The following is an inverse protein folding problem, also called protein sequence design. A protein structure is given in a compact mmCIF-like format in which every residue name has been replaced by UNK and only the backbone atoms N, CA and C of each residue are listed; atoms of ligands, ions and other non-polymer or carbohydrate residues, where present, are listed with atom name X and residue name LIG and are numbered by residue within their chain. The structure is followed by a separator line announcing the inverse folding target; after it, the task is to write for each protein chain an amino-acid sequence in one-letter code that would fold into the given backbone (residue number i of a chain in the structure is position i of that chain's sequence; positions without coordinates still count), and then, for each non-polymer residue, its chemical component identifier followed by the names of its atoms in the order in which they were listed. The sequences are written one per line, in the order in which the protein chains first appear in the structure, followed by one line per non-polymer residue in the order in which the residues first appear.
data_IF_712517777933
#
_entry.id   IF_712517777933
#
_cell.length_a   1.000
_cell.length_b   1.000
_cell.length_c   1.000
_cell.angle_alpha   90.00
_cell.angle_beta   90.00
_cell.angle_gamma   90.00
#
_symmetry.space_group_name_H-M   'P 1'
#
loop_
_entity.id
_entity.type
_entity.pdbx_description
1 polymer ?
#
# COMPACT_ATOMS: atom_id res chain seq x y z
N UNK A 1 4.45 4.82 97.60
CA UNK A 1 5.87 4.27 97.18
C UNK A 1 6.11 4.84 96.20
N UNK A 2 6.93 5.93 96.01
CA UNK A 2 8.29 5.53 95.18
C UNK A 2 8.49 5.73 93.50
N UNK A 3 8.89 6.11 92.71
CA UNK A 3 9.33 7.60 92.85
C UNK A 3 9.66 7.35 91.10
N UNK A 4 9.70 9.12 90.84
CA UNK A 4 10.24 9.71 89.52
C UNK A 4 11.64 10.13 89.97
N UNK A 5 12.92 9.39 88.70
CA UNK A 5 13.76 10.83 88.58
C UNK A 5 14.28 10.39 86.88
N UNK A 6 13.76 11.15 85.95
CA UNK A 6 15.18 12.15 85.66
C UNK A 6 16.01 11.75 84.99
N UNK A 7 16.07 11.46 83.48
CA UNK A 7 17.84 11.60 83.04
C UNK A 7 17.50 12.56 81.71
N UNK A 8 18.90 14.01 81.63
CA UNK A 8 18.36 14.71 81.22
C UNK A 8 19.52 14.61 80.27
N UNK A 9 19.39 15.89 79.46
CA UNK A 9 20.42 15.77 78.04
C UNK A 9 20.30 14.67 76.96
N UNK A 10 20.18 15.38 75.94
CA UNK A 10 21.00 16.51 74.66
C UNK A 10 20.45 16.86 73.56
N UNK A 11 20.76 17.97 73.56
CA UNK A 11 19.93 19.24 72.04
C UNK A 11 20.71 18.60 71.21
N UNK A 12 19.81 18.84 69.91
CA UNK A 12 20.38 19.16 68.49
C UNK A 12 19.17 20.24 68.14
N UNK A 13 19.49 21.30 68.24
CA UNK A 13 18.98 21.97 67.27
C UNK A 13 18.91 21.58 65.69
N UNK A 14 18.27 21.71 64.95
CA UNK A 14 18.66 21.44 63.20
C UNK A 14 17.42 22.76 62.93
N UNK A 15 17.93 23.94 62.40
CA UNK A 15 17.31 24.86 62.27
C UNK A 15 18.27 25.03 59.97
N UNK A 16 17.09 24.52 59.70
CA UNK A 16 17.56 24.86 57.90
C UNK A 16 15.92 25.04 57.04
N UNK A 17 15.39 26.71 57.29
CA UNK A 17 15.87 27.04 56.22
C UNK A 17 14.83 26.98 55.01
N UNK A 18 14.87 28.06 54.85
CA UNK A 18 13.35 28.10 53.77
C UNK A 18 13.67 27.69 52.34
N UNK A 19 12.61 27.30 51.84
CA UNK A 19 12.28 27.34 50.25
C UNK A 19 11.15 28.26 50.51
N UNK A 20 11.14 29.31 50.46
CA UNK A 20 9.75 30.39 49.55
C UNK A 20 10.46 29.62 48.08
N UNK A 21 9.48 29.09 47.21
CA UNK A 21 9.19 28.44 45.62
C UNK A 21 7.88 28.47 45.96
N UNK A 22 7.85 29.05 44.04
CA UNK A 22 6.46 29.74 43.35
C UNK A 22 5.19 28.69 43.76
N UNK A 23 3.66 29.52 43.64
CA UNK A 23 2.63 28.98 43.77
C UNK A 23 2.35 27.96 42.57
N UNK A 24 2.01 26.51 42.89
CA UNK A 24 0.97 25.94 42.07
C UNK A 24 -0.14 26.20 42.79
N UNK A 25 -0.82 27.83 42.33
CA UNK A 25 -2.20 28.03 42.80
C UNK A 25 -3.17 26.40 42.39
N UNK A 26 -3.05 25.20 43.19
CA UNK A 26 -4.35 24.73 42.64
C UNK A 26 -5.98 25.19 42.26
N UNK A 27 -6.19 25.19 41.26
CA UNK A 27 -7.37 25.53 40.47
C UNK A 27 -8.28 24.71 40.71
N UNK A 28 -8.67 24.49 41.52
CA UNK A 28 -10.24 24.16 41.33
C UNK A 28 -11.33 24.75 40.48
N UNK A 29 -11.20 24.47 39.09
CA UNK A 29 -12.44 24.82 38.11
C UNK A 29 -14.02 24.30 38.86
N UNK A 30 -14.45 25.07 40.01
CA UNK A 30 -15.79 24.67 39.88
C UNK A 30 -16.79 24.86 38.68
N UNK A 31 -17.21 24.04 37.59
CA UNK A 31 -17.84 24.39 36.34
C UNK A 31 -18.27 22.63 35.80
N UNK A 32 -19.36 22.54 36.27
CA UNK A 32 -20.71 21.26 35.90
C UNK A 32 -20.40 19.86 35.14
N UNK A 33 -20.73 19.08 36.10
CA UNK A 33 -21.29 17.82 36.16
C UNK A 33 -20.85 17.24 34.17
N UNK A 34 -19.97 16.69 34.06
CA UNK A 34 -19.37 15.31 33.67
C UNK A 34 -18.35 14.92 34.43
N UNK A 35 -18.26 13.34 34.26
CA UNK A 35 -16.70 13.24 34.95
C UNK A 35 -15.59 13.23 34.41
N UNK A 36 -14.76 14.61 35.01
CA UNK A 36 -13.87 14.74 34.23
C UNK A 36 -12.77 15.01 34.91
N UNK A 37 -12.01 13.59 33.96
CA UNK A 37 -10.64 13.03 33.99
C UNK A 37 -9.58 13.99 33.53
N UNK A 38 -8.74 14.06 33.68
CA UNK A 38 -7.37 15.26 33.70
C UNK A 38 -6.55 14.51 32.77
N UNK A 39 -5.67 15.16 32.10
CA UNK A 39 -4.69 14.33 30.87
C UNK A 39 -3.38 15.29 31.48
N UNK A 40 -2.36 14.55 31.65
CA UNK A 40 -1.10 14.98 31.80
C UNK A 40 0.18 14.36 31.00
N UNK A 41 1.37 15.23 30.13
CA UNK A 41 2.28 14.34 30.16
C UNK A 41 3.67 14.58 30.19
N UNK A 42 4.71 13.35 30.10
CA UNK A 42 5.39 13.69 30.57
C UNK A 42 6.84 12.87 29.75
N UNK A 43 8.07 12.81 30.14
CA UNK A 43 8.94 12.12 29.18
C UNK A 43 8.75 10.94 28.76
N UNK A 44 8.21 9.93 29.50
CA UNK A 44 7.41 8.94 28.93
C UNK A 44 6.25 8.70 27.93
N UNK A 45 5.30 9.76 28.15
CA UNK A 45 4.19 9.61 27.27
C UNK A 45 3.04 10.58 27.51
N UNK A 46 1.70 10.89 27.10
CA UNK A 46 0.74 11.58 27.53
C UNK A 46 0.04 10.22 28.36
N UNK A 47 -0.48 10.78 29.23
CA UNK A 47 -1.69 9.90 30.26
C UNK A 47 -2.95 10.72 30.30
N UNK A 48 -4.23 10.18 30.06
CA UNK A 48 -5.44 10.42 30.66
C UNK A 48 -5.50 9.96 31.83
N UNK A 49 -5.57 10.38 32.76
CA UNK A 49 -6.53 9.89 34.12
C UNK A 49 -7.74 10.05 34.23
N UNK A 50 -8.50 9.52 34.82
CA UNK A 50 -9.89 9.14 35.26
C UNK A 50 -9.93 10.07 36.64
N UNK A 51 -11.40 10.11 36.77
CA UNK A 51 -11.57 10.87 38.09
C UNK A 51 -11.43 9.95 39.18
N UNK A 52 -10.71 8.34 39.23
CA UNK A 52 -10.63 7.70 40.25
C UNK A 52 -9.03 7.48 40.56
N UNK A 53 -8.27 8.12 39.30
CA UNK A 53 -6.79 8.35 39.78
C UNK A 53 -6.32 7.29 38.85
N UNK A 54 -6.87 6.87 38.23
CA UNK A 54 -6.34 5.25 36.98
C UNK A 54 -5.74 6.24 36.19
N UNK A 55 -4.75 6.29 35.69
CA UNK A 55 -4.09 6.78 34.42
C UNK A 55 -4.02 5.55 33.20
N UNK A 56 -4.35 6.27 32.16
CA UNK A 56 -4.19 5.44 30.77
C UNK A 56 -3.16 5.99 30.04
N UNK A 57 -2.75 5.19 28.51
CA UNK A 57 -2.21 6.26 27.88
C UNK A 57 -3.13 6.38 27.39
N UNK A 58 -3.51 7.74 26.84
CA UNK A 58 -4.94 8.54 26.00
C UNK A 58 -5.12 7.10 25.12
N UNK A 59 -6.35 6.71 25.88
CA UNK A 59 -7.20 6.17 24.73
C UNK A 59 -8.49 7.05 24.32
N UNK A 60 -7.92 7.02 22.50
CA UNK A 60 -8.67 7.66 21.52
C UNK A 60 -8.03 9.44 20.63
N UNK A 61 -6.84 9.09 21.40
CA UNK A 61 -5.91 10.07 20.34
C UNK A 61 -4.38 10.28 20.50
N UNK A 62 -3.87 9.94 19.89
CA UNK A 62 -2.01 10.17 19.77
C UNK A 62 -1.65 9.23 20.74
N UNK A 63 -1.39 7.83 20.02
CA UNK A 63 0.08 7.38 19.76
C UNK A 63 0.41 7.61 18.49
N UNK A 64 1.81 8.51 18.94
CA UNK A 64 3.01 8.63 18.12
C UNK A 64 2.58 9.00 16.20
N UNK A 65 1.53 9.11 15.89
CA UNK A 65 0.72 9.85 14.64
C UNK A 65 -0.10 10.70 14.58
N UNK A 66 0.26 11.80 14.34
CA UNK A 66 -1.08 13.26 13.83
C UNK A 66 -0.71 13.32 12.60
N UNK A 67 -1.60 13.83 12.01
CA UNK A 67 -2.13 15.13 10.35
C UNK A 67 -2.45 16.24 11.02
N UNK A 68 -2.70 16.71 11.68
CA UNK A 68 -3.04 18.09 12.28
C UNK A 68 -2.81 18.20 13.92
N UNK A 69 -3.02 19.60 14.14
CA UNK A 69 -2.90 19.44 15.55
C UNK A 69 -3.98 19.09 16.57
N UNK A 70 -5.16 19.00 15.93
CA UNK A 70 -6.53 18.58 16.54
C UNK A 70 -6.75 17.19 16.80
N UNK A 71 -5.61 16.48 15.97
CA UNK A 71 -5.17 14.81 16.52
C UNK A 71 -4.52 14.46 17.75
N UNK A 72 -4.17 15.70 18.34
CA UNK A 72 -3.47 15.92 19.21
C UNK A 72 -3.95 16.33 20.52
N UNK A 73 -4.05 16.04 21.70
CA UNK A 73 -4.37 16.52 22.99
C UNK A 73 -3.72 17.71 23.38
N UNK A 74 -4.70 18.85 24.14
CA UNK A 74 -4.50 19.76 24.40
C UNK A 74 -3.26 20.08 25.07
N UNK A 75 -2.78 20.86 24.99
CA UNK A 75 -1.13 20.91 25.38
C UNK A 75 0.18 20.41 24.71
N UNK A 76 -0.35 19.57 23.61
CA UNK A 76 0.58 19.22 22.49
C UNK A 76 -0.31 19.89 20.67
N UNK A 77 0.81 20.08 19.72
CA UNK A 77 0.57 20.43 18.67
C UNK A 77 0.93 19.08 17.75
N UNK A 78 1.16 19.08 16.49
CA UNK A 78 1.34 17.86 15.76
C UNK A 78 2.64 18.56 15.19
N UNK A 79 4.01 18.07 15.21
CA UNK A 79 5.25 18.30 14.62
C UNK A 79 5.90 16.59 14.14
N UNK A 80 6.11 16.89 13.05
CA UNK A 80 6.98 15.40 12.61
C UNK A 80 6.20 14.32 11.87
N UNK A 81 4.67 14.93 12.72
CA UNK A 81 3.72 13.22 12.24
C UNK A 81 3.63 12.88 14.13
N UNK A 82 4.34 13.35 15.14
CA UNK A 82 4.11 13.39 16.25
C UNK A 82 3.18 14.28 17.46
N UNK A 83 2.56 13.91 18.29
CA UNK A 83 2.39 14.88 18.71
C UNK A 83 3.69 15.37 20.23
N UNK A 84 3.78 17.21 19.45
CA UNK A 84 4.88 17.46 20.73
C UNK A 84 4.17 18.61 21.85
N UNK A 85 4.84 18.17 22.80
CA UNK A 85 4.46 18.85 24.11
C UNK A 85 4.81 20.65 24.03
N UNK A 86 3.81 21.43 24.16
CA UNK A 86 4.50 22.99 23.97
C UNK A 86 3.41 23.81 25.15
N UNK A 87 2.90 23.22 25.99
CA UNK A 87 2.33 23.83 27.20
C UNK A 87 1.04 24.23 26.94
N UNK A 88 0.17 24.32 27.93
CA UNK A 88 -0.74 25.05 27.89
C UNK A 88 -1.27 26.79 27.95
N UNK A 89 -2.06 26.99 27.83
CA UNK A 89 -2.16 28.30 27.55
C UNK A 89 -3.05 29.12 27.72
N UNK A 90 -3.75 30.37 28.16
CA UNK A 90 -4.97 31.06 27.99
C UNK A 90 -4.62 32.23 27.45
N UNK A 91 -3.40 32.59 26.95
CA UNK A 91 -3.24 34.05 26.13
C UNK A 91 -1.84 33.29 25.27
N UNK A 92 -1.65 34.26 24.32
CA UNK A 92 -0.23 33.77 23.04
C UNK A 92 1.20 34.28 24.23
N UNK A 93 0.83 35.42 25.26
CA UNK A 93 1.85 35.99 26.28
C UNK A 93 1.94 34.71 27.07
N UNK A 94 1.45 33.65 27.32
CA UNK A 94 1.63 32.15 28.43
C UNK A 94 3.09 31.05 27.28
N UNK A 95 2.98 31.61 26.47
CA UNK A 95 3.71 30.87 25.24
C UNK A 95 5.18 31.26 24.90
N UNK A 96 6.07 30.60 24.58
CA UNK A 96 7.45 30.73 23.97
C UNK A 96 7.33 31.21 22.77
N UNK A 97 9.03 32.23 22.75
CA UNK A 97 8.67 33.57 21.79
C UNK A 97 8.32 32.38 20.43
N UNK A 98 7.94 32.79 19.53
CA UNK A 98 7.20 32.39 18.17
C UNK A 98 6.05 31.32 18.34
N UNK A 99 5.28 31.02 19.24
CA UNK A 99 4.46 30.40 19.49
C UNK A 99 3.12 31.42 19.74
N UNK A 100 1.81 31.18 19.67
CA UNK A 100 0.48 31.35 20.25
C UNK A 100 -0.69 30.31 20.62
N UNK A 101 -1.69 31.11 21.30
CA UNK A 101 -2.04 30.30 22.00
C UNK A 101 -3.64 30.08 21.13
N UNK A 102 -3.87 28.82 21.02
CA UNK A 102 -4.75 28.07 19.82
C UNK A 102 -6.45 27.72 21.02
N UNK A 103 -7.49 27.39 20.25
CA UNK A 103 -8.82 27.62 20.56
C UNK A 103 -8.69 26.84 21.90
N UNK A 104 -7.76 25.59 21.67
CA UNK A 104 -7.58 23.95 22.53
C UNK A 104 -6.69 24.73 23.90
N UNK A 105 -6.18 25.48 23.81
CA UNK A 105 -5.52 26.34 25.22
C UNK A 105 -4.37 25.89 24.95
N UNK A 106 -3.80 25.65 24.00
CA UNK A 106 -2.32 24.66 23.52
C UNK A 106 -1.17 25.87 22.63
N UNK A 107 -0.46 25.88 23.16
CA UNK A 107 0.70 26.69 22.44
C UNK A 107 1.27 25.94 20.87
N UNK A 108 0.41 26.88 19.87
CA UNK A 108 1.12 26.28 18.49
C UNK A 108 1.63 27.48 17.31
N UNK A 109 2.56 27.59 17.00
CA UNK A 109 3.53 27.85 15.74
C UNK A 109 2.24 29.78 15.93
N UNK A 110 3.07 30.23 15.61
CA UNK A 110 2.51 31.65 14.97
C UNK A 110 1.60 31.28 13.86
N UNK A 111 0.66 32.18 13.95
CA UNK A 111 -0.02 31.82 12.48
C UNK A 111 -0.95 30.55 12.76
N UNK A 112 -1.05 29.22 13.66
CA UNK A 112 -1.52 28.64 13.55
C UNK A 112 -3.29 29.34 13.69
N UNK A 113 -4.38 28.96 12.91
CA UNK A 113 -5.65 29.20 13.49
C UNK A 113 -5.62 30.64 12.87
N UNK A 114 -5.60 31.22 12.01
CA UNK A 114 -5.65 32.17 10.78
C UNK A 114 -6.74 31.74 9.27
N UNK A 115 -7.67 32.15 9.37
CA UNK A 115 -8.47 32.19 8.54
C UNK A 115 -8.08 32.22 6.93
N UNK A 116 -7.69 30.48 6.46
CA UNK A 116 -7.29 30.77 4.72
C UNK A 116 -7.90 30.04 3.86
N UNK A 117 -7.57 30.19 2.31
CA UNK A 117 -8.61 29.27 1.67
C UNK A 117 -8.06 28.55 0.43
N UNK A 118 -6.12 28.42 0.81
CA UNK A 118 -5.14 28.13 0.22
C UNK A 118 -4.37 28.48 0.82
N UNK A 119 -2.88 27.37 1.08
CA UNK A 119 -1.87 27.72 1.59
C UNK A 119 -1.05 28.71 1.23
N UNK A 120 -1.47 29.30 0.50
CA UNK A 120 -0.63 31.02 0.40
C UNK A 120 -0.85 31.96 1.13
N UNK A 121 -2.07 31.49 2.11
CA UNK A 121 -2.90 32.77 2.39
C UNK A 121 -2.21 32.27 4.06
N UNK A 122 -1.60 31.40 4.55
CA UNK A 122 -1.05 30.78 5.36
C UNK A 122 0.91 31.24 5.56
N UNK A 123 0.70 31.33 6.57
CA UNK A 123 2.23 31.94 7.25
C UNK A 123 3.35 31.14 6.99
N UNK A 124 4.79 31.03 7.19
CA UNK A 124 5.70 30.54 6.84
C UNK A 124 5.71 28.91 8.05
N UNK A 125 5.77 27.31 7.89
CA UNK A 125 5.64 26.67 8.52
C UNK A 125 3.81 26.47 9.03
N UNK A 126 3.53 26.96 8.19
CA UNK A 126 2.26 26.00 8.77
C UNK A 126 1.38 26.15 6.91
N UNK A 127 0.30 25.57 6.99
CA UNK A 127 -0.87 25.12 5.20
C UNK A 127 -1.97 25.61 5.77
N UNK A 128 -2.96 25.46 4.32
CA UNK A 128 -4.42 25.24 5.09
C UNK A 128 -4.87 24.37 4.95
N UNK A 129 -5.61 24.13 5.89
CA UNK A 129 -6.52 23.07 5.96
C UNK A 129 -7.75 23.15 5.24
N UNK A 130 -8.25 22.71 4.27
CA UNK A 130 -9.05 23.09 3.49
C UNK A 130 -10.38 22.85 4.33
N UNK A 131 -10.57 21.52 5.15
CA UNK A 131 -11.54 21.36 5.91
C UNK A 131 -12.31 21.91 6.77
N UNK A 132 -10.94 22.52 7.57
CA UNK A 132 -11.44 23.55 8.46
C UNK A 132 -11.41 25.44 8.34
N UNK A 133 -10.81 25.23 7.43
CA UNK A 133 -10.50 26.96 6.73
C UNK A 133 -9.62 27.40 7.43
N UNK A 134 -8.89 26.92 8.25
CA UNK A 134 -7.91 27.15 9.25
C UNK A 134 -6.46 27.03 8.52
N UNK A 135 -5.47 27.77 9.28
CA UNK A 135 -4.28 27.82 8.95
C UNK A 135 -3.56 26.47 10.17
N UNK A 136 -3.07 25.42 9.51
CA UNK A 136 -2.18 24.21 10.99
C UNK A 136 -0.61 24.28 10.92
N UNK A 137 -0.10 23.93 11.54
CA UNK A 137 1.45 23.91 12.04
C UNK A 137 1.82 22.64 10.90
N UNK A 138 3.09 22.78 9.92
CA UNK A 138 3.56 21.75 9.22
C UNK A 138 4.70 22.14 9.72
N UNK A 139 5.64 21.56 8.40
CA UNK A 139 7.45 21.35 8.46
C UNK A 139 7.61 22.23 7.71
N UNK A 140 8.82 22.33 7.47
CA UNK A 140 9.50 23.45 6.63
C UNK A 140 10.89 22.76 5.92
N UNK A 141 10.78 22.92 4.62
CA UNK A 141 11.78 22.31 3.82
C UNK A 141 12.44 23.47 2.96
N UNK A 142 13.29 22.27 2.32
CA UNK A 142 14.19 23.06 1.01
C UNK A 142 13.70 22.18 -0.41
N UNK A 143 13.26 20.76 -0.50
CA UNK A 143 13.08 20.69 -1.35
C UNK A 143 12.02 19.05 -1.00
N UNK A 144 11.19 18.44 -1.77
CA UNK A 144 9.88 17.56 -1.34
C UNK A 144 10.69 16.46 -0.61
N UNK A 145 11.72 15.88 -0.68
CA UNK A 145 12.44 14.89 0.04
C UNK A 145 12.03 15.20 1.76
N UNK A 146 12.67 16.55 2.03
CA UNK A 146 12.21 16.78 3.33
C UNK A 146 10.85 17.01 3.98
N UNK A 147 9.79 16.42 2.77
CA UNK A 147 8.37 16.74 3.62
C UNK A 147 8.39 14.74 3.67
N UNK A 148 7.56 14.76 4.47
CA UNK A 148 7.21 13.26 4.97
C UNK A 148 6.26 12.53 3.76
N UNK A 149 5.90 11.76 3.69
CA UNK A 149 4.56 10.97 2.85
C UNK A 149 3.44 11.32 3.18
N UNK A 150 3.06 12.10 1.47
CA UNK A 150 1.74 12.77 1.59
C UNK A 150 2.14 14.13 1.33
N UNK A 151 3.04 14.87 0.98
CA UNK A 151 3.95 16.31 1.40
C UNK A 151 4.53 16.88 0.64
N UNK A 152 4.37 17.87 -0.21
CA UNK A 152 5.77 18.50 -0.82
C UNK A 152 6.00 19.80 -0.61
N UNK A 153 6.87 20.55 -0.78
CA UNK A 153 7.74 21.23 -0.33
C UNK A 153 7.05 22.50 -1.18
N UNK A 154 6.65 23.49 -1.10
CA UNK A 154 6.02 24.56 -1.56
C UNK A 154 7.25 26.00 -1.43
N UNK A 155 6.85 26.62 -2.27
CA UNK A 155 7.67 28.04 -2.85
C UNK A 155 8.12 28.83 -1.53
N UNK A 156 7.37 28.51 -0.44
CA UNK A 156 7.12 28.97 0.78
C UNK A 156 8.54 28.38 1.24
N UNK A 157 8.82 27.23 1.39
CA UNK A 157 9.76 26.33 1.90
C UNK A 157 8.91 25.61 3.27
N UNK A 158 7.01 25.60 3.12
CA UNK A 158 6.42 24.55 4.40
C UNK A 158 5.86 23.40 3.18
N UNK A 159 5.80 22.47 3.88
CA UNK A 159 5.61 20.84 3.61
C UNK A 159 3.83 20.72 3.49
N UNK A 160 3.18 21.10 2.49
CA UNK A 160 1.85 20.91 2.35
C UNK A 160 1.46 19.73 1.88
N UNK A 161 0.16 19.37 2.03
CA UNK A 161 -0.04 17.98 1.44
C UNK A 161 -0.16 18.15 0.09
N UNK A 162 0.10 17.04 -0.26
CA UNK A 162 -0.19 16.84 -2.01
C UNK A 162 -0.91 15.70 -2.46
N UNK A 163 -2.36 16.55 -3.12
CA UNK A 163 -2.90 15.64 -3.05
C UNK A 163 -3.50 15.12 -4.46
N UNK A 164 -3.61 13.42 -4.78
CA UNK A 164 -3.29 13.14 -5.65
C UNK A 164 -4.39 12.37 -6.03
N UNK A 165 -4.37 11.97 -7.51
CA UNK A 165 -5.77 11.45 -8.56
C UNK A 165 -4.88 9.51 -9.08
N UNK A 166 -3.72 10.23 -8.90
CA UNK A 166 -3.03 8.47 -9.23
C UNK A 166 -1.72 8.60 -8.84
N UNK A 167 -0.98 7.17 -8.96
CA UNK A 167 0.39 7.17 -7.89
C UNK A 167 1.33 8.01 -8.68
N UNK A 168 1.26 8.51 -9.85
CA UNK A 168 2.06 9.41 -10.67
C UNK A 168 2.58 10.52 -10.02
N UNK A 169 1.66 11.25 -9.26
CA UNK A 169 1.79 12.37 -8.62
C UNK A 169 2.10 12.17 -7.52
N UNK A 170 2.62 10.86 -6.26
CA UNK A 170 3.04 10.91 -5.64
C UNK A 170 4.33 10.76 -5.69
N UNK A 171 5.31 10.90 -4.61
CA UNK A 171 6.80 10.54 -4.03
C UNK A 171 6.92 9.01 -4.73
N UNK A 172 8.68 8.98 -4.83
CA UNK A 172 8.91 7.73 -4.66
C UNK A 172 8.56 6.29 -3.63
N UNK A 173 8.15 6.00 -3.38
CA UNK A 173 8.18 5.21 -1.82
C UNK A 173 6.26 5.30 -1.76
N UNK A 174 5.52 5.99 -2.21
CA UNK A 174 4.18 6.54 -1.92
C UNK A 174 3.38 6.45 -2.94
N UNK A 175 2.33 5.55 -2.80
CA UNK A 175 1.08 5.50 -3.82
C UNK A 175 -0.60 6.48 -3.39
N UNK A 176 -1.12 6.56 -4.41
CA UNK A 176 -2.47 7.41 -3.93
C UNK A 176 -3.48 6.87 -3.46
N UNK A 177 -3.82 6.76 -2.26
CA UNK A 177 -4.89 6.04 -1.71
C UNK A 177 -6.24 7.40 -1.28
N UNK A 178 -7.30 7.25 -1.74
CA UNK A 178 -8.31 7.93 -1.53
C UNK A 178 -8.03 9.88 -1.54
N UNK A 179 -7.18 9.93 -2.30
CA UNK A 179 -6.18 11.11 -3.01
C UNK A 179 -5.43 11.64 -1.87
N UNK A 180 -4.85 10.73 -0.85
CA UNK A 180 -3.56 11.25 -0.26
C UNK A 180 -2.50 10.11 -0.73
N UNK A 181 -1.41 10.59 -0.71
CA UNK A 181 -0.02 9.99 -0.99
C UNK A 181 0.39 9.03 0.48
N UNK A 182 -0.19 7.81 0.20
CA UNK A 182 0.35 6.74 1.50
C UNK A 182 1.87 6.19 1.39
N UNK A 183 2.79 5.98 2.26
CA UNK A 183 4.05 5.56 2.32
C UNK A 183 3.61 3.81 2.19
N UNK A 184 4.43 3.30 1.23
CA UNK A 184 4.13 2.17 0.79
C UNK A 184 5.46 1.58 0.78
N UNK A 185 6.35 2.48 0.78
CA UNK A 185 7.89 1.82 0.54
C UNK A 185 8.55 1.21 -0.83
N UNK A 186 10.01 1.72 -0.89
CA UNK A 186 10.88 1.61 -2.09
C UNK A 186 11.24 0.02 -2.67
N UNK A 187 11.62 -0.18 -4.03
CA UNK A 187 11.68 -1.14 -4.38
C UNK A 187 12.46 -1.47 -5.70
N UNK A 188 13.32 -2.66 -5.57
CA UNK A 188 13.94 -3.05 -6.86
C UNK A 188 13.56 -3.95 -7.29
N UNK A 189 12.59 -4.90 -6.61
CA UNK A 189 11.86 -6.09 -7.50
C UNK A 189 10.96 -6.96 -6.39
N UNK A 190 9.61 -7.31 -6.65
CA UNK A 190 8.60 -7.58 -6.09
C UNK A 190 9.05 -8.27 -4.27
N UNK A 191 9.93 -9.11 -4.59
CA UNK A 191 10.44 -9.48 -3.04
C UNK A 191 10.66 -8.37 -1.93
N UNK A 192 11.10 -7.00 -2.62
CA UNK A 192 11.24 -5.81 -1.77
C UNK A 192 10.39 -5.91 -0.59
N UNK A 193 8.72 -6.08 -1.76
CA UNK A 193 7.36 -5.78 -1.13
C UNK A 193 6.93 -6.61 -0.39
N UNK A 194 5.79 -5.75 0.94
CA UNK A 194 5.31 -6.91 1.92
C UNK A 194 4.33 -8.17 1.11
N UNK A 195 3.68 -8.70 1.79
CA UNK A 195 2.89 -8.79 1.63
C UNK A 195 1.28 -8.54 0.90
N UNK A 196 0.94 -9.05 -0.14
CA UNK A 196 -0.08 -8.04 -1.13
C UNK A 196 0.15 -6.74 -1.83
N UNK A 197 1.69 -6.67 -1.70
CA UNK A 197 2.23 -5.68 -2.76
C UNK A 197 3.19 -5.96 -3.60
N UNK A 198 3.12 -5.38 -4.88
CA UNK A 198 4.35 -5.31 -5.73
C UNK A 198 5.46 -4.56 -6.07
N UNK A 199 6.25 -4.65 -6.44
CA UNK A 199 6.64 -3.65 -7.50
C UNK A 199 6.80 -2.81 -8.41
N UNK A 200 5.93 -1.38 -8.45
CA UNK A 200 6.03 -0.32 -9.54
C UNK A 200 8.16 0.01 -10.22
N UNK A 201 8.61 -0.90 -10.80
CA UNK A 201 9.82 -0.81 -11.26
C UNK A 201 9.74 0.72 -11.92
N UNK A 202 8.59 1.25 -12.98
CA UNK A 202 9.12 2.68 -13.61
C UNK A 202 9.33 3.45 -12.42
N UNK A 203 8.34 3.51 -10.94
CA UNK A 203 8.74 4.77 -9.67
C UNK A 203 9.20 4.02 -8.99
N UNK A 204 9.92 2.19 -8.55
CA UNK A 204 10.73 2.21 -7.72
C UNK A 204 9.89 2.30 -6.33
N UNK A 205 8.25 1.72 -6.45
CA UNK A 205 7.37 1.81 -5.39
C UNK A 205 6.99 1.19 -5.25
N UNK A 206 6.77 0.07 -3.80
CA UNK A 206 5.59 -0.62 -3.82
C UNK A 206 4.36 -0.78 -4.05
N UNK A 207 3.69 -1.07 -4.81
CA UNK A 207 1.98 -0.94 -5.10
C UNK A 207 0.92 -1.52 -4.60
N UNK A 208 -0.34 -1.29 -3.76
CA UNK A 208 -1.00 -2.70 -3.88
C UNK A 208 -1.25 -3.70 -5.14
N UNK A 209 -1.42 -4.90 -4.86
CA UNK A 209 -2.02 -5.60 -5.81
C UNK A 209 -3.16 -5.48 -5.88
N UNK A 210 -3.81 -5.89 -7.14
CA UNK A 210 -5.03 -5.32 -7.69
C UNK A 210 -6.12 -6.90 -7.12
N UNK A 211 -7.29 -6.34 -7.00
CA UNK A 211 -8.26 -7.52 -6.83
C UNK A 211 -7.69 -9.16 -7.12
N UNK A 212 -7.18 -9.64 -8.21
CA UNK A 212 -6.85 -10.67 -8.87
C UNK A 212 -4.99 -11.13 -8.08
N UNK A 213 -5.08 -10.35 -7.26
CA UNK A 213 -3.35 -10.37 -6.86
C UNK A 213 -1.84 -9.85 -7.18
N UNK A 214 -1.13 -10.57 -6.46
CA UNK A 214 0.44 -9.79 -7.20
C UNK A 214 0.90 -10.58 -8.49
N UNK A 215 0.53 -12.09 -8.76
CA UNK A 215 0.54 -12.74 -9.42
C UNK A 215 0.47 -12.04 -10.49
N UNK A 216 1.21 -12.45 -11.52
CA UNK A 216 0.91 -12.10 -13.43
C UNK A 216 -0.24 -13.02 -13.45
N UNK A 217 -1.47 -12.36 -13.82
CA UNK A 217 -2.60 -13.36 -13.85
C UNK A 217 -2.68 -13.71 -14.86
N UNK A 218 -1.98 -15.52 -15.01
CA UNK A 218 -1.78 -16.52 -16.07
C UNK A 218 -2.85 -16.07 -17.33
N UNK A 219 -2.81 -15.16 -18.66
CA UNK A 219 -4.30 -15.62 -19.32
C UNK A 219 -4.95 -16.20 -19.71
N UNK A 220 -4.00 -17.62 -19.54
CA UNK A 220 -3.91 -18.80 -20.36
C UNK A 220 -4.23 -18.50 -21.75
N UNK A 221 -4.54 -19.72 -22.68
CA UNK A 221 -4.92 -20.36 -23.79
C UNK A 221 -6.19 -19.58 -24.33
N UNK A 222 -6.02 -19.06 -25.38
CA UNK A 222 -7.23 -18.54 -26.21
C UNK A 222 -8.33 -19.80 -26.55
N UNK A 223 -7.43 -20.83 -26.72
CA UNK A 223 -8.24 -21.65 -27.78
C UNK A 223 -8.41 -23.19 -26.85
N UNK A 224 -7.88 -23.34 -25.48
CA UNK A 224 -7.60 -24.35 -25.00
C UNK A 224 -9.21 -25.13 -24.67
N UNK A 225 -9.90 -26.16 -24.29
CA UNK A 225 -10.90 -26.62 -23.67
C UNK A 225 -11.00 -26.64 -22.38
N UNK A 226 -12.23 -25.30 -22.04
CA UNK A 226 -12.51 -25.34 -20.38
C UNK A 226 -13.49 -26.57 -20.32
N UNK A 227 -12.68 -27.23 -19.39
CA UNK A 227 -13.69 -28.38 -19.01
C UNK A 227 -14.25 -28.54 -17.35
N UNK A 228 -14.00 -27.47 -16.83
CA UNK A 228 -15.26 -26.92 -15.68
C UNK A 228 -15.93 -26.08 -15.65
N UNK A 229 -16.67 -26.30 -14.92
CA UNK A 229 -18.09 -25.77 -14.43
C UNK A 229 -18.30 -23.83 -14.21
N UNK A 230 -16.70 -23.33 -14.06
CA UNK A 230 -16.98 -21.96 -14.27
C UNK A 230 -17.37 -21.25 -15.54
N UNK A 231 -18.18 -20.63 -15.84
CA UNK A 231 -18.65 -19.67 -16.74
C UNK A 231 -17.67 -18.59 -17.62
N UNK A 232 -17.84 -18.59 -19.07
CA UNK A 232 -17.07 -18.15 -19.89
C UNK A 232 -17.00 -16.14 -19.27
N UNK A 233 -15.73 -15.62 -18.93
CA UNK A 233 -16.21 -13.89 -18.50
C UNK A 233 -16.71 -13.40 -19.80
N UNK A 234 -17.64 -12.19 -19.56
CA UNK A 234 -17.54 -11.23 -20.37
C UNK A 234 -17.03 -10.45 -21.36
N UNK A 235 -16.39 -10.91 -22.50
CA UNK A 235 -15.23 -10.27 -23.12
C UNK A 235 -15.55 -9.14 -24.39
N UNK A 236 -15.26 -7.77 -24.00
CA UNK A 236 -15.12 -7.06 -25.03
C UNK A 236 -14.97 -7.52 -26.65
N UNK A 237 -15.22 -6.57 -27.55
CA UNK A 237 -14.90 -6.80 -29.15
C UNK A 237 -13.13 -7.26 -29.48
N UNK A 238 -12.93 -7.94 -29.97
CA UNK A 238 -11.52 -8.05 -30.46
C UNK A 238 -10.61 -8.73 -29.08
N UNK A 239 -11.20 -9.70 -28.09
CA UNK A 239 -10.27 -9.79 -27.16
C UNK A 239 -11.46 -11.52 -27.20
N UNK A 240 -10.76 -12.57 -26.35
CA UNK A 240 -11.28 -13.78 -26.28
C UNK A 240 -10.87 -14.28 -24.47
N UNK A 241 -11.87 -15.11 -24.33
CA UNK A 241 -11.66 -15.10 -23.08
C UNK A 241 -10.66 -16.47 -22.57
N UNK A 242 -9.68 -16.39 -22.16
CA UNK A 242 -8.77 -16.93 -21.78
C UNK A 242 -8.47 -18.17 -20.89
N UNK A 243 -8.31 -19.24 -21.41
CA UNK A 243 -7.99 -20.78 -20.30
C UNK A 243 -6.72 -21.52 -20.06
N UNK A 244 -6.66 -21.32 -18.66
CA UNK A 244 -5.67 -22.02 -17.99
C UNK A 244 -6.09 -23.18 -17.39
N UNK A 245 -5.81 -24.36 -16.96
CA UNK A 245 -5.46 -25.69 -15.95
C UNK A 245 -6.89 -26.24 -16.62
N UNK A 246 -7.36 -26.52 -17.73
CA UNK A 246 -8.77 -26.46 -18.11
C UNK A 246 -10.31 -25.24 -17.43
N UNK A 247 -9.79 -24.15 -17.22
CA UNK A 247 -10.44 -23.49 -16.60
C UNK A 247 -10.57 -21.88 -17.08
N UNK A 248 -11.79 -21.36 -17.19
CA UNK A 248 -11.42 -19.85 -17.50
C UNK A 248 -10.66 -18.78 -16.52
N UNK A 249 -9.98 -18.05 -16.84
CA UNK A 249 -9.30 -17.53 -16.16
C UNK A 249 -9.75 -16.20 -15.24
N UNK A 250 -11.09 -16.08 -16.15
CA UNK A 250 -11.55 -14.41 -15.90
C UNK A 250 -11.00 -13.80 -16.66
N UNK A 251 -9.60 -13.65 -17.24
CA UNK A 251 -9.13 -12.49 -18.06
C UNK A 251 -9.64 -13.13 -19.54
N UNK A 252 -9.74 -11.37 -20.37
CA UNK A 252 -10.05 -11.45 -21.86
C UNK A 252 -8.47 -11.24 -22.64
N UNK A 253 -8.10 -12.05 -23.31
CA UNK A 253 -6.84 -11.55 -24.16
C UNK A 253 -7.37 -10.85 -25.11
N UNK A 254 -6.54 -10.33 -25.98
CA UNK A 254 -6.83 -9.84 -27.35
C UNK A 254 -6.46 -10.58 -28.36
N UNK A 255 -7.26 -10.44 -29.52
CA UNK A 255 -6.72 -11.58 -30.71
C UNK A 255 -5.72 -11.50 -30.85
N UNK A 256 -4.86 -10.47 -31.32
CA UNK A 256 -3.77 -10.38 -31.44
C UNK A 256 -2.63 -11.31 -30.80
N UNK A 257 -2.65 -11.58 -29.51
CA UNK A 257 -2.32 -12.30 -28.40
C UNK A 257 -2.58 -13.64 -28.12
N UNK A 258 -3.49 -13.83 -29.32
CA UNK A 258 -3.94 -15.30 -29.69
C UNK A 258 -3.37 -16.06 -30.79
N UNK A 259 -1.95 -16.59 -30.87
CA UNK A 259 -1.00 -17.73 -31.88
C UNK A 259 -2.65 -18.34 -32.48
N UNK A 260 -2.87 -18.42 -33.69
CA UNK A 260 -3.79 -19.00 -34.22
C UNK A 260 -3.30 -20.32 -34.19
N UNK A 261 -3.75 -21.35 -34.31
CA UNK A 261 -4.11 -23.21 -34.36
C UNK A 261 -2.68 -23.47 -33.92
N UNK A 262 -3.02 -24.88 -33.20
CA UNK A 262 -2.42 -26.21 -32.53
C UNK A 262 -1.32 -26.25 -33.46
N UNK A 263 0.24 -26.42 -33.09
CA UNK A 263 1.11 -26.60 -34.03
C UNK A 263 0.61 -27.93 -34.74
N UNK A 264 0.73 -27.62 -36.65
CA UNK A 264 0.32 -28.05 -37.20
C UNK A 264 1.53 -29.44 -36.86
N UNK A 265 0.65 -30.82 -37.08
CA UNK A 265 1.18 -32.31 -37.04
C UNK A 265 1.25 -32.69 -38.26
N UNK A 266 1.85 -33.64 -38.84
CA UNK A 266 2.13 -34.35 -40.14
C UNK A 266 1.20 -35.04 -40.22
N UNK A 267 0.47 -35.83 -39.36
CA UNK A 267 -0.83 -36.25 -39.25
C UNK A 267 -2.14 -36.03 -39.73
N UNK A 268 -2.22 -33.99 -39.67
CA UNK A 268 -3.36 -33.08 -39.76
C UNK A 268 -3.15 -32.72 -41.76
N UNK A 269 -2.33 -33.17 -42.15
CA UNK A 269 -2.21 -32.93 -43.28
C UNK A 269 -3.23 -33.30 -44.83
N UNK A 270 -4.07 -32.27 -45.18
CA UNK A 270 -5.37 -32.46 -46.05
C UNK A 270 -5.06 -33.78 -47.22
N UNK A 271 -3.63 -32.89 -47.49
CA UNK A 271 -3.37 -33.85 -49.08
C UNK A 271 -2.02 -33.67 -49.05
N UNK A 272 -1.69 -34.11 -50.12
CA UNK A 272 0.34 -34.53 -50.68
C UNK A 272 1.02 -33.05 -50.28
N UNK A 273 0.42 -32.01 -50.95
CA UNK A 273 0.70 -30.64 -51.11
C UNK A 273 1.12 -29.94 -49.70
N UNK A 274 -0.39 -29.92 -49.12
CA UNK A 274 0.25 -29.42 -47.69
C UNK A 274 1.13 -30.01 -46.85
N UNK A 275 1.02 -31.77 -47.20
CA UNK A 275 2.57 -32.81 -46.61
C UNK A 275 3.73 -32.08 -46.48
N UNK A 276 4.10 -31.15 -47.89
CA UNK A 276 4.95 -31.21 -48.14
C UNK A 276 5.28 -29.67 -47.88
N UNK A 277 4.62 -28.84 -47.79
CA UNK A 277 4.56 -27.64 -47.35
C UNK A 277 5.40 -27.29 -45.99
N UNK A 278 4.51 -28.16 -45.26
CA UNK A 278 4.76 -28.56 -44.10
C UNK A 278 6.33 -28.94 -43.42
N UNK A 279 7.21 -29.38 -44.56
CA UNK A 279 8.06 -30.27 -44.40
C UNK A 279 8.40 -31.73 -43.68
N UNK A 280 7.10 -32.38 -44.15
CA UNK A 280 6.87 -33.75 -43.42
C UNK A 280 7.06 -34.96 -44.57
N UNK A 281 6.99 -35.98 -44.40
CA UNK A 281 7.31 -37.05 -45.27
C UNK A 281 5.69 -37.86 -46.25
N UNK A 282 5.39 -37.92 -47.86
CA UNK A 282 4.14 -38.03 -47.25
C UNK A 282 4.34 -40.05 -47.72
N UNK A 283 3.62 -40.31 -47.44
CA UNK A 283 3.74 -41.95 -47.81
C UNK A 283 2.78 -42.27 -48.56
N UNK A 284 2.93 -43.49 -49.93
CA UNK A 284 2.30 -44.04 -50.68
C UNK A 284 1.81 -45.33 -50.68
N UNK A 285 0.60 -45.65 -50.47
CA UNK A 285 0.16 -47.04 -50.71
C UNK A 285 -0.31 -47.50 -51.54
N UNK A 286 -0.09 -49.02 -51.93
CA UNK A 286 -0.32 -49.66 -53.00
C UNK A 286 -1.70 -49.93 -52.47
N UNK A 287 -1.91 -49.73 -54.45
CA UNK A 287 -3.77 -49.77 -54.71
C UNK A 287 -3.27 -51.54 -55.40
N UNK A 288 -4.31 -52.20 -55.69
CA UNK A 288 -4.94 -53.44 -55.72
C UNK A 288 -3.58 -54.85 -55.90
N UNK A 289 -3.12 -54.67 -54.68
CA UNK A 289 -1.70 -55.11 -54.99
C UNK A 289 -2.08 -56.81 -54.78
N UNK A 290 -1.37 -58.08 -55.62
CA UNK A 290 -1.57 -59.23 -55.36
C UNK A 290 -0.03 -59.79 -55.41
N UNK A 291 0.33 -60.87 -54.22
CA UNK A 291 0.83 -61.61 -53.77
C UNK A 291 1.15 -62.80 -55.50
N UNK A 292 2.23 -63.27 -55.65
CA UNK A 292 2.45 -64.50 -56.63
C UNK A 292 1.31 -65.79 -56.76
N UNK A 293 0.75 -65.72 -55.74
CA UNK A 293 -0.44 -67.26 -55.34
C UNK A 293 -1.72 -66.44 -55.92
N UNK A 294 -2.19 -65.20 -56.34
CA UNK A 294 -3.28 -64.55 -56.47
C UNK A 294 -3.69 -63.91 -55.49
N UNK A 295 -3.43 -63.77 -54.05
CA UNK A 295 -3.99 -63.55 -53.32
C UNK A 295 -3.93 -61.77 -52.81
N UNK A 296 -4.25 -61.58 -51.79
CA UNK A 296 -4.00 -59.50 -51.75
C UNK A 296 -2.87 -59.45 -50.52
N UNK A 297 -1.83 -58.56 -50.95
CA UNK A 297 -1.09 -58.29 -49.91
C UNK A 297 -1.15 -56.51 -49.79
N UNK A 298 -0.42 -56.48 -49.22
CA UNK A 298 0.35 -55.19 -48.79
C UNK A 298 1.55 -54.49 -49.17
N UNK A 299 1.34 -53.67 -50.13
CA UNK A 299 2.89 -52.60 -51.09
C UNK A 299 3.83 -53.04 -50.50
N UNK A 300 3.73 -52.56 -49.15
CA UNK A 300 5.15 -52.71 -48.75
C UNK A 300 5.93 -54.15 -48.52
N UNK A 301 5.53 -55.21 -48.52
CA UNK A 301 5.62 -56.76 -48.83
C UNK A 301 6.55 -56.97 -50.17
N UNK A 302 7.50 -57.83 -49.96
CA UNK A 302 8.77 -58.16 -50.74
C UNK A 302 8.14 -59.08 -51.73
N UNK A 303 7.26 -59.63 -51.82
CA UNK A 303 6.63 -60.19 -52.82
C UNK A 303 5.13 -59.81 -53.60
N UNK A 304 4.86 -58.54 -53.21
CA UNK A 304 3.70 -58.10 -53.52
C UNK A 304 3.65 -57.40 -54.54
N UNK A 305 2.79 -57.51 -55.86
CA UNK A 305 3.12 -56.32 -57.07
C UNK A 305 1.77 -55.65 -56.95
N UNK A 306 1.97 -54.23 -57.20
CA UNK A 306 1.03 -53.17 -57.19
C UNK A 306 0.80 -53.08 -58.60
N UNK A 307 -0.45 -52.58 -59.15
CA UNK A 307 -1.06 -51.83 -60.32
C UNK A 307 -0.69 -50.49 -60.16
N UNK A 308 -0.86 -49.53 -59.00
CA UNK A 308 -0.39 -48.52 -58.86
C UNK A 308 0.04 -47.83 -57.31
N UNK A 309 0.68 -46.93 -56.82
CA UNK A 309 0.61 -46.14 -55.97
C UNK A 309 -0.42 -44.57 -55.43
N UNK A 310 -0.95 -44.24 -54.58
CA UNK A 310 -1.67 -42.92 -54.43
C UNK A 310 -0.93 -42.66 -53.06
N UNK A 311 -1.05 -41.63 -52.75
CA UNK A 311 -0.80 -40.68 -51.55
C UNK A 311 -1.70 -41.31 -50.23
N UNK A 312 -1.49 -42.30 -49.16
CA UNK A 312 -2.16 -42.56 -48.25
C UNK A 312 -2.17 -41.51 -46.84
N UNK A 313 -1.02 -41.44 -46.37
CA UNK A 313 -1.47 -39.90 -45.41
C UNK A 313 0.49 -39.33 -45.42
N UNK A 314 0.65 -38.88 -44.25
CA UNK A 314 2.02 -37.77 -43.95
C UNK A 314 2.17 -38.52 -42.74
N UNK A 315 3.81 -38.24 -42.30
CA UNK A 315 4.44 -38.75 -41.13
C UNK A 315 5.58 -37.53 -40.91
N UNK A 316 5.92 -37.70 -39.68
CA UNK A 316 7.08 -36.95 -38.83
C UNK A 316 8.37 -37.91 -40.08
N UNK A 317 9.31 -36.41 -40.40
CA UNK A 317 10.87 -37.81 -41.00
C UNK A 317 11.25 -37.86 -39.82
N UNK A 318 11.65 -39.13 -40.23
CA UNK A 318 12.69 -40.05 -39.44
C UNK A 318 14.30 -39.20 -39.43
N UNK A 319 14.55 -39.51 -37.76
CA UNK A 319 16.08 -38.13 -37.63
C UNK A 319 16.87 -39.77 -37.80
N UNK A 320 18.09 -38.60 -38.84
CA UNK A 320 18.83 -39.45 -39.26
C UNK A 320 20.00 -40.82 -38.74
#
# INVERSE_FOLDING_TARGET
MTTSPKTLLSIATLALAGAALGGCAIYFDDRDDSGGGYTYCDDTGCWYCDDYGDCYPGGDGGWGECSNNYDCAAGCYCEDGACVETGFCEKDADCRAGMVCDDRGTCVPEGSGELCTSDADCPYGTYCDEASGACVGSWTCTDDGDCGPGYECDDRGTCVPSPCTDDSQCLEGCVCVDGTCEETGTCSADADCGEGMKCDKDRNTCTPCGADGCEPVNPGNCYEPAVCEIAPPVCPSGTLPGVADGCYTGVCIPEALCPDEPPFTCADAADEADCLDHGCEPVYVGVNCTDPDGGTCVGDEPDCTCEYFEYGFCRDRAAP
#
